data_IF_999462643947
#
_entry.id   IF_999462643947
#
_cell.length_a   1.000
_cell.length_b   1.000
_cell.length_c   1.000
_cell.angle_alpha   90.00
_cell.angle_beta   90.00
_cell.angle_gamma   90.00
#
_symmetry.space_group_name_H-M   'P 1'
#
loop_
_entity.id
_entity.type
_entity.pdbx_description
1 polymer ?
#
# COMPACT_ATOMS: atom_id res chain seq x y z
N UNK A 1 -6.33 -6.32 12.51
CA UNK A 1 -7.57 -6.58 12.13
C UNK A 1 -7.13 -6.25 10.22
N UNK A 2 -7.26 -7.06 9.42
CA UNK A 2 -6.61 -6.90 7.99
C UNK A 2 -8.25 -5.53 7.57
N UNK A 3 -6.88 -4.55 7.08
CA UNK A 3 -7.57 -3.10 6.48
C UNK A 3 -8.72 -3.72 5.17
N UNK A 4 -9.84 -2.86 4.96
CA UNK A 4 -10.69 -3.42 3.82
C UNK A 4 -9.82 -3.20 2.39
N UNK A 5 -8.58 -2.84 2.30
CA UNK A 5 -7.95 -2.85 1.15
C UNK A 5 -7.26 -3.51 0.92
N UNK A 6 -6.62 -4.72 1.97
CA UNK A 6 -6.06 -6.20 2.40
C UNK A 6 -6.70 -6.80 1.65
N UNK A 7 -5.86 -7.78 0.33
CA UNK A 7 -6.69 -9.24 -0.16
C UNK A 7 -6.14 -10.34 0.52
N UNK A 8 -6.55 -11.37 0.30
CA UNK A 8 -6.21 -12.79 0.80
C UNK A 8 -4.98 -13.43 0.61
N UNK A 9 -4.22 -14.06 1.23
CA UNK A 9 -2.95 -14.68 0.64
C UNK A 9 -3.18 -15.99 -0.18
N UNK A 10 -4.32 -16.47 -0.57
CA UNK A 10 -4.89 -17.18 -1.84
C UNK A 10 -4.74 -16.91 -2.67
N UNK A 11 -5.56 -15.06 -2.82
CA UNK A 11 -5.82 -13.87 -4.29
C UNK A 11 -4.96 -13.03 -4.21
N UNK A 12 -3.62 -13.00 -3.78
CA UNK A 12 -2.37 -12.50 -3.92
C UNK A 12 -1.59 -13.40 -4.90
N UNK A 13 -2.00 -14.93 -4.09
CA UNK A 13 -1.04 -16.07 -4.63
C UNK A 13 -1.55 -16.40 -6.27
N UNK A 14 -2.96 -16.45 -6.60
CA UNK A 14 -3.33 -16.35 -7.69
C UNK A 14 -3.29 -15.44 -8.90
N UNK A 15 -3.52 -14.21 -8.15
CA UNK A 15 -3.31 -12.77 -8.89
C UNK A 15 -1.98 -12.88 -9.40
N UNK A 16 -0.80 -13.83 -9.01
CA UNK A 16 0.60 -13.68 -9.27
C UNK A 16 1.74 -12.47 -8.59
N UNK A 17 0.94 -11.71 -7.71
CA UNK A 17 1.36 -10.12 -7.12
C UNK A 17 2.64 -10.61 -6.62
N UNK A 18 4.02 -9.65 -7.25
CA UNK A 18 5.25 -9.88 -6.30
C UNK A 18 5.17 -9.65 -5.41
N UNK A 19 6.37 -9.74 -4.49
CA UNK A 19 6.28 -10.13 -2.71
C UNK A 19 6.53 -8.59 -2.28
N UNK A 20 6.97 -7.31 -3.47
CA UNK A 20 7.11 -5.92 -2.73
C UNK A 20 5.73 -5.13 -2.56
N UNK A 21 4.63 -5.99 -3.38
CA UNK A 21 3.67 -4.81 -3.53
C UNK A 21 2.50 -6.14 -2.59
N UNK A 22 2.49 -6.69 -2.09
CA UNK A 22 1.91 -7.62 -0.91
C UNK A 22 1.59 -7.01 0.41
N UNK A 23 1.70 -5.12 0.04
CA UNK A 23 1.03 -4.61 1.64
C UNK A 23 -0.04 -4.79 1.67
N UNK A 24 -0.22 -3.23 2.68
CA UNK A 24 -2.06 -3.37 3.29
C UNK A 24 -3.35 -2.79 2.28
N UNK A 25 -2.20 -2.11 0.74
CA UNK A 25 -3.26 -1.70 -0.33
C UNK A 25 -3.11 -2.63 -1.37
N UNK A 26 -2.82 -4.00 -1.18
CA UNK A 26 -2.66 -4.93 -2.32
C UNK A 26 -3.74 -5.55 -3.33
N UNK A 27 -5.08 -4.99 -2.56
CA UNK A 27 -5.92 -5.47 -2.65
C UNK A 27 -6.89 -4.50 -3.98
N UNK A 28 -5.82 -3.34 -3.74
CA UNK A 28 -6.50 -2.40 -5.13
C UNK A 28 -5.71 -2.37 -5.75
N UNK A 29 -4.69 -3.20 -6.14
CA UNK A 29 -3.71 -3.30 -7.20
C UNK A 29 -3.91 -4.53 -8.06
N UNK A 30 -4.85 -5.32 -7.04
CA UNK A 30 -5.49 -6.57 -8.47
C UNK A 30 -6.59 -6.26 -9.26
N UNK A 31 -7.96 -5.52 -9.18
CA UNK A 31 -8.46 -4.64 -9.87
C UNK A 31 -7.90 -3.74 -11.05
N UNK A 32 -6.84 -2.81 -10.35
CA UNK A 32 -5.87 -2.17 -11.06
C UNK A 32 -5.42 -3.03 -12.68
N UNK A 33 -4.05 -4.15 -11.90
CA UNK A 33 -3.64 -4.85 -12.83
C UNK A 33 -4.83 -5.56 -14.06
N UNK A 34 -6.28 -5.71 -13.30
CA UNK A 34 -7.04 -6.55 -14.31
C UNK A 34 -7.63 -5.43 -15.36
N UNK A 35 -7.63 -4.06 -15.31
CA UNK A 35 -8.16 -3.11 -16.09
C UNK A 35 -6.87 -2.53 -16.99
N UNK A 36 -5.33 -2.48 -16.45
CA UNK A 36 -4.13 -2.13 -17.17
C UNK A 36 -4.07 -3.43 -18.23
N UNK A 37 -4.49 -5.07 -18.18
CA UNK A 37 -4.35 -5.57 -19.23
C UNK A 37 -5.19 -5.82 -19.71
N UNK A 38 -6.93 -5.32 -19.46
CA UNK A 38 -7.67 -5.34 -20.65
C UNK A 38 -8.00 -4.37 -21.42
N UNK A 39 -7.23 -2.75 -21.31
CA UNK A 39 -7.11 -1.46 -21.98
C UNK A 39 -5.67 -1.85 -22.37
N UNK A 40 -4.88 -2.65 -22.60
CA UNK A 40 -3.06 -2.51 -23.08
C UNK A 40 -2.57 -1.84 -22.80
N UNK A 41 -2.98 -1.26 -21.06
CA UNK A 41 -1.96 -0.06 -20.60
C UNK A 41 -2.30 1.14 -20.85
N UNK A 42 -3.11 1.27 -20.87
CA UNK A 42 -3.70 2.61 -21.86
C UNK A 42 -3.90 3.98 -20.74
N UNK A 43 -2.88 5.00 -20.81
CA UNK A 43 -2.77 5.79 -19.82
C UNK A 43 -3.38 6.93 -19.19
N UNK A 44 -4.81 6.71 -20.01
CA UNK A 44 -6.00 6.96 -19.54
C UNK A 44 -7.01 6.65 -19.10
N UNK A 45 -7.42 5.35 -18.80
CA UNK A 45 -8.27 4.70 -19.52
C UNK A 45 -8.56 4.39 -17.59
N UNK A 46 -7.74 4.06 -17.00
CA UNK A 46 -7.57 3.04 -15.85
C UNK A 46 -7.45 4.27 -14.41
N UNK A 47 -7.67 5.90 -14.45
CA UNK A 47 -6.72 6.54 -13.70
C UNK A 47 -7.88 6.58 -12.24
N UNK A 48 -8.57 6.38 -12.64
CA UNK A 48 -9.75 6.09 -10.93
C UNK A 48 -8.88 4.54 -10.08
N UNK A 49 -8.90 3.45 -10.61
CA UNK A 49 -8.01 2.67 -10.02
C UNK A 49 -6.54 3.08 -9.22
N UNK A 50 -6.12 3.32 -10.64
CA UNK A 50 -4.99 4.13 -9.85
C UNK A 50 -4.76 5.18 -8.82
N UNK A 51 -5.38 6.47 -9.16
CA UNK A 51 -5.65 7.04 -8.49
C UNK A 51 -6.06 6.62 -6.52
N UNK A 52 -7.08 5.60 -6.63
CA UNK A 52 -7.19 4.76 -5.65
C UNK A 52 -5.88 3.83 -4.97
N UNK A 53 -5.29 3.48 -5.58
CA UNK A 53 -4.43 2.58 -5.26
C UNK A 53 -3.08 3.87 -4.95
N UNK A 54 -2.37 4.75 -5.38
CA UNK A 54 -1.69 5.58 -5.32
C UNK A 54 -1.84 6.43 -4.01
N UNK A 55 -3.60 7.14 -3.59
CA UNK A 55 -4.11 7.29 -2.15
C UNK A 55 -3.71 6.05 -1.36
N UNK A 56 -4.07 5.04 -1.44
CA UNK A 56 -3.38 4.19 -0.15
C UNK A 56 -2.13 4.17 0.22
N UNK A 57 -1.17 4.13 -0.87
CA UNK A 57 0.03 4.31 -0.28
C UNK A 57 0.83 5.56 0.26
N UNK A 58 0.04 6.02 -0.11
CA UNK A 58 0.24 7.90 0.21
C UNK A 58 -0.01 7.70 2.35
N UNK A 59 -1.29 6.83 2.03
CA UNK A 59 -1.94 7.07 3.71
C UNK A 59 -0.98 5.99 4.45
N UNK A 60 -0.41 5.27 3.85
CA UNK A 60 0.62 4.53 4.54
C UNK A 60 1.47 4.54 4.81
N UNK A 61 2.08 5.50 3.83
CA UNK A 61 3.84 5.58 3.62
C UNK A 61 3.47 7.47 5.25
N UNK A 62 2.56 7.85 5.16
CA UNK A 62 2.46 8.92 6.25
C UNK A 62 1.92 8.22 7.56
N UNK A 63 1.36 7.03 7.85
CA UNK A 63 1.55 6.01 8.53
C UNK A 63 2.75 5.81 9.29
N UNK A 64 3.57 5.49 8.32
CA UNK A 64 5.39 4.94 8.68
C UNK A 64 6.23 6.12 9.18
N UNK A 65 5.56 7.29 8.45
CA UNK A 65 6.15 8.31 8.76
C UNK A 65 5.85 8.82 10.78
N UNK A 66 4.61 8.78 10.59
CA UNK A 66 4.16 9.07 11.83
C UNK A 66 4.82 7.88 12.81
N UNK A 67 5.22 6.91 12.65
CA UNK A 67 5.64 5.65 13.44
C UNK A 67 7.31 6.00 13.84
N UNK A 68 7.50 6.12 12.71
CA UNK A 68 9.51 6.72 12.60
C UNK A 68 9.59 8.22 13.61
N UNK A 69 8.51 8.93 13.53
CA UNK A 69 8.82 10.43 14.53
C UNK A 69 8.42 9.85 15.93
N UNK A 70 7.44 9.16 16.14
CA UNK A 70 7.28 8.49 17.40
C UNK A 70 8.63 8.40 18.34
N UNK A 71 9.26 7.12 17.13
CA UNK A 71 10.33 6.19 17.81
C UNK A 71 11.66 7.39 18.04
N UNK A 72 11.43 8.33 17.03
CA UNK A 72 12.96 8.97 17.50
C UNK A 72 12.45 10.22 18.40
N UNK A 73 11.51 10.57 19.08
CA UNK A 73 10.88 11.38 19.83
C UNK A 73 11.26 10.28 21.17
N UNK A 74 11.09 9.05 21.17
CA UNK A 74 11.01 8.28 22.79
C UNK A 74 12.59 7.87 22.76
N UNK A 75 13.28 7.80 21.92
CA UNK A 75 14.79 8.22 21.89
C UNK A 75 15.63 9.19 22.60
N UNK A 76 15.27 10.03 21.68
CA UNK A 76 15.71 11.27 22.40
C UNK A 76 15.01 11.52 23.56
N UNK A 77 14.01 11.37 24.41
CA UNK A 77 13.67 11.22 25.43
C UNK A 77 14.28 10.44 26.37
N UNK A 78 14.47 9.37 26.13
CA UNK A 78 15.25 8.05 26.86
C UNK A 78 17.00 8.47 27.12
N UNK A 79 17.15 9.50 25.81
CA UNK A 79 18.86 9.92 26.10
C UNK A 79 18.74 11.50 26.68
N UNK A 80 17.64 11.56 27.48
CA UNK A 80 18.13 12.96 27.96
C UNK A 80 17.46 12.69 29.90
N UNK A 81 17.08 11.17 29.57
CA UNK A 81 16.91 10.51 31.31
C UNK A 81 18.00 10.23 31.21
N UNK A 82 19.41 9.74 30.59
CA UNK A 82 20.57 9.45 30.99
C UNK A 82 21.57 10.77 31.48
#
# INVERSE_FOLDING_TARGET
MPSSTTASQTELKAARVPIAWRDQCSGLLIPLNACRRKSFYMPWECTDERHGYEKCQYDDLMRRMKKMSKIRQEEADAAADV
#
